data_IF_569879085541
#
_entry.id   IF_569879085541
#
_cell.length_a   1.000
_cell.length_b   1.000
_cell.length_c   1.000
_cell.angle_alpha   90.00
_cell.angle_beta   90.00
_cell.angle_gamma   90.00
#
_symmetry.space_group_name_H-M   'P 1'
#
loop_
_entity.id
_entity.type
_entity.pdbx_description
1 polymer ?
#
# COMPACT_ATOMS: atom_id res chain seq x y z
N UNK A 1 -14.90 -0.52 -10.20
CA UNK A 1 -14.98 0.35 -9.33
C UNK A 1 -14.82 1.91 -10.64
N UNK A 2 -15.79 2.87 -9.81
CA UNK A 2 -15.25 3.81 -10.63
C UNK A 2 -13.95 5.01 -9.34
N UNK A 3 -13.52 6.16 -10.11
CA UNK A 3 -12.55 6.88 -9.46
C UNK A 3 -13.64 7.71 -8.43
N UNK A 4 -14.54 7.54 -8.49
CA UNK A 4 -15.68 8.29 -6.73
C UNK A 4 -15.92 7.25 -5.96
N UNK A 5 -16.14 5.91 -6.94
CA UNK A 5 -16.18 4.92 -5.55
C UNK A 5 -14.67 4.49 -4.66
N UNK A 6 -13.96 4.98 -5.37
CA UNK A 6 -12.91 4.66 -5.24
C UNK A 6 -12.69 5.31 -3.88
N UNK A 7 -12.85 7.07 -4.13
CA UNK A 7 -12.51 7.82 -3.48
C UNK A 7 -13.29 7.80 -2.12
N UNK A 8 -14.42 7.28 -2.46
CA UNK A 8 -15.71 7.36 -1.09
C UNK A 8 -15.06 6.38 -0.13
N UNK A 9 -14.13 5.30 -0.91
CA UNK A 9 -13.44 4.26 0.15
C UNK A 9 -12.49 4.47 0.68
N UNK A 10 -11.50 5.12 -0.04
CA UNK A 10 -10.67 5.94 0.30
C UNK A 10 -10.42 7.02 1.74
N UNK A 11 -11.50 7.58 1.44
CA UNK A 11 -12.11 8.80 2.16
C UNK A 11 -12.64 8.65 3.67
N UNK A 12 -12.91 7.19 3.83
CA UNK A 12 -13.52 6.62 5.40
C UNK A 12 -12.10 6.88 6.35
N UNK A 13 -13.07 7.42 7.34
CA UNK A 13 -12.04 7.48 8.84
C UNK A 13 -10.78 6.42 9.18
N UNK A 14 -11.31 5.46 8.59
CA UNK A 14 -10.28 3.91 9.31
C UNK A 14 -9.64 3.81 7.75
N UNK A 15 -9.95 4.08 6.84
CA UNK A 15 -9.26 3.88 5.43
C UNK A 15 -7.96 4.88 5.47
N UNK A 16 -8.23 6.23 5.59
CA UNK A 16 -7.16 7.25 6.42
C UNK A 16 -6.38 6.74 7.55
N UNK A 17 -6.78 6.31 8.18
CA UNK A 17 -6.39 6.03 9.34
C UNK A 17 -4.88 5.13 9.00
N UNK A 18 -5.25 3.89 8.73
CA UNK A 18 -4.44 2.89 7.58
C UNK A 18 -3.55 3.49 6.75
N UNK A 19 -3.75 4.91 5.94
CA UNK A 19 -2.73 5.20 4.62
C UNK A 19 -1.91 6.04 5.45
N UNK A 20 -2.28 6.64 6.58
CA UNK A 20 -1.42 7.47 7.03
C UNK A 20 -0.72 6.95 8.26
N UNK A 21 -0.78 5.89 9.09
CA UNK A 21 -0.40 5.03 9.91
C UNK A 21 1.23 4.02 9.43
N UNK A 22 1.69 3.79 10.92
CA UNK A 22 3.12 3.23 10.52
C UNK A 22 3.03 1.93 9.76
N UNK A 23 2.22 1.06 9.83
CA UNK A 23 1.95 0.05 9.00
C UNK A 23 2.66 -0.03 7.82
N UNK A 24 3.13 -1.12 7.46
CA UNK A 24 3.45 -1.05 5.98
C UNK A 24 2.62 -1.40 5.15
N UNK A 25 2.58 -1.33 3.58
CA UNK A 25 2.05 -2.03 2.94
C UNK A 25 2.64 -3.81 2.47
N UNK A 26 1.50 -4.64 2.19
CA UNK A 26 1.39 -5.93 1.53
C UNK A 26 1.45 -5.65 0.01
N UNK A 27 2.50 -5.65 -0.69
CA UNK A 27 2.54 -5.95 -2.05
C UNK A 27 2.43 -6.88 -2.45
N UNK A 28 1.35 -7.69 -3.29
CA UNK A 28 1.14 -8.83 -4.32
C UNK A 28 1.64 -8.36 -5.05
N UNK A 29 2.19 -9.07 -6.29
CA UNK A 29 2.24 -9.02 -7.52
C UNK A 29 3.02 -10.30 -8.26
N UNK A 30 2.82 -10.10 -9.87
CA UNK A 30 3.69 -11.91 -10.06
C UNK A 30 5.05 -11.53 -10.51
N UNK A 31 6.06 -12.56 -9.71
CA UNK A 31 7.32 -12.65 -10.10
C UNK A 31 7.29 -12.95 -11.70
N UNK A 32 8.81 -12.53 -12.56
CA UNK A 32 9.35 -12.83 -13.47
C UNK A 32 9.04 -14.47 -14.30
N UNK A 33 9.16 -15.00 -13.39
CA UNK A 33 8.43 -16.41 -13.33
C UNK A 33 7.27 -16.97 -13.59
N UNK A 34 6.29 -16.01 -13.08
CA UNK A 34 4.85 -15.86 -13.19
C UNK A 34 4.48 -16.56 -11.41
N UNK A 35 5.66 -16.79 -10.67
CA UNK A 35 4.72 -17.02 -9.63
C UNK A 35 4.42 -15.97 -8.24
N UNK A 36 3.50 -15.89 -7.54
CA UNK A 36 3.13 -15.01 -6.70
C UNK A 36 4.17 -14.60 -6.06
N UNK A 37 4.39 -13.14 -5.44
CA UNK A 37 5.15 -12.43 -4.62
C UNK A 37 4.27 -11.37 -4.02
N UNK A 38 4.45 -11.89 -2.44
CA UNK A 38 4.39 -11.00 -1.90
C UNK A 38 4.99 -10.14 -0.73
N UNK A 39 5.29 -8.84 -0.55
CA UNK A 39 6.31 -8.17 0.38
C UNK A 39 5.73 -7.08 1.29
N UNK A 40 6.42 -6.65 2.31
CA UNK A 40 6.22 -6.29 3.23
C UNK A 40 6.68 -5.06 2.47
N UNK A 41 6.57 -3.54 2.64
CA UNK A 41 7.04 -2.15 1.73
C UNK A 41 6.52 -0.89 2.52
N UNK A 42 7.12 0.11 2.58
CA UNK A 42 6.96 1.38 3.00
C UNK A 42 6.22 2.62 2.15
N UNK A 43 5.34 3.41 2.45
CA UNK A 43 4.57 3.40 1.46
C UNK A 43 4.22 5.23 1.56
N UNK A 44 3.72 6.16 0.77
CA UNK A 44 3.16 7.37 0.93
C UNK A 44 1.97 7.25 0.29
N UNK A 45 1.13 8.30 0.36
CA UNK A 45 -0.03 8.79 -0.83
C UNK A 45 0.16 10.11 -1.27
N UNK A 46 -0.38 10.06 -2.86
CA UNK A 46 -0.53 11.34 -3.41
C UNK A 46 -1.97 11.40 -4.01
N UNK A 47 -2.67 12.16 -3.31
CA UNK A 47 -4.08 12.06 -3.78
C UNK A 47 -5.20 10.76 -3.40
N UNK A 48 -5.11 10.11 -4.73
CA UNK A 48 -5.96 8.67 -4.08
C UNK A 48 -4.99 7.47 -5.02
N UNK A 49 -3.36 7.97 -5.30
CA UNK A 49 -2.35 6.75 -5.36
C UNK A 49 -1.50 6.66 -4.08
N UNK A 50 -1.07 5.34 -4.27
CA UNK A 50 -0.47 4.67 -3.26
C UNK A 50 1.09 4.38 -4.24
N UNK A 51 2.10 5.28 -3.33
CA UNK A 51 3.55 5.38 -3.86
C UNK A 51 4.17 4.59 -3.13
N UNK A 52 5.45 4.33 -3.63
CA UNK A 52 6.48 3.09 -3.14
C UNK A 52 8.06 3.47 -3.48
N UNK A 53 9.19 3.51 -2.79
CA UNK A 53 10.42 3.68 -3.32
C UNK A 53 10.74 2.17 -2.99
N UNK A 54 11.96 1.97 -4.18
CA UNK A 54 12.64 1.20 -3.96
C UNK A 54 14.16 1.02 -5.35
N UNK A 55 15.24 0.19 -4.65
CA UNK A 55 16.43 0.35 -6.13
C UNK A 55 15.85 -0.11 -7.43
N UNK A 56 16.76 0.32 -8.11
CA UNK A 56 16.34 0.06 -9.66
C UNK A 56 16.78 -0.91 -9.73
N UNK A 57 17.72 -2.00 -9.51
CA UNK A 57 17.86 -3.15 -9.65
C UNK A 57 17.26 -4.47 -8.39
N UNK A 58 15.87 -4.23 -7.84
CA UNK A 58 15.15 -4.34 -7.55
C UNK A 58 14.39 -5.82 -8.59
N UNK A 59 14.03 -6.99 -8.44
CA UNK A 59 13.66 -7.67 -8.95
C UNK A 59 12.25 -7.38 -9.39
N UNK A 60 11.53 -6.66 -8.39
CA UNK A 60 10.20 -6.30 -8.46
C UNK A 60 10.04 -5.30 -9.31
N UNK A 61 10.85 -4.40 -9.75
CA UNK A 61 11.48 -3.54 -10.62
C UNK A 61 10.68 -3.84 -11.89
N UNK A 62 11.34 -4.98 -12.43
CA UNK A 62 11.35 -5.99 -13.74
C UNK A 62 9.90 -6.46 -13.94
N UNK A 63 9.96 -7.14 -12.48
CA UNK A 63 8.27 -7.93 -12.98
C UNK A 63 7.50 -7.13 -13.09
N UNK A 64 7.11 -5.49 -12.36
CA UNK A 64 6.03 -4.64 -12.24
C UNK A 64 6.06 -4.70 -14.03
N UNK A 65 7.79 -3.87 -14.50
CA UNK A 65 7.68 -3.58 -15.91
C UNK A 65 6.53 -4.38 -17.15
N UNK A 66 7.01 -5.74 -16.31
CA UNK A 66 6.47 -7.07 -17.23
C UNK A 66 4.84 -7.06 -16.99
N UNK A 67 4.48 -7.07 -15.66
CA UNK A 67 3.05 -6.54 -15.34
C UNK A 67 2.51 -6.04 -14.17
N UNK A 68 2.19 -4.67 -14.92
CA UNK A 68 1.63 -3.79 -13.76
C UNK A 68 0.58 -4.01 -12.89
N UNK A 69 -0.37 -5.83 -13.07
CA UNK A 69 -1.25 -5.67 -12.11
C UNK A 69 -0.99 -6.11 -10.58
N UNK A 70 -1.58 -5.22 -9.72
CA UNK A 70 -0.83 -5.83 -7.98
C UNK A 70 -2.13 -5.02 -7.25
N UNK A 71 -1.95 -6.07 -6.23
CA UNK A 71 -2.94 -6.12 -4.98
C UNK A 71 -2.11 -5.42 -3.64
N UNK A 72 -2.60 -4.47 -2.78
CA UNK A 72 -2.22 -4.28 -1.46
C UNK A 72 -3.02 -4.80 -0.56
N UNK A 73 -2.73 -4.67 0.65
CA UNK A 73 -3.24 -5.01 1.96
C UNK A 73 -2.63 -3.57 3.00
N UNK A 74 -3.63 -3.17 3.62
CA UNK A 74 -2.52 -2.28 4.66
C UNK A 74 -3.85 -2.87 6.18
N UNK A 75 -3.21 -3.32 7.25
CA UNK A 75 -4.28 -3.52 7.97
C UNK A 75 -3.08 -3.85 9.36
N UNK A 76 -4.23 -3.14 10.52
CA UNK A 76 -4.26 -2.98 11.45
C UNK A 76 -4.48 -4.06 12.51
N UNK A 77 -3.38 -4.97 13.37
CA UNK A 77 -3.58 -6.01 14.22
C UNK A 77 -4.53 -5.48 15.30
N UNK A 78 -5.13 -4.92 15.46
CA UNK A 78 -6.20 -4.62 17.08
C UNK A 78 -7.38 -5.44 16.84
N UNK A 79 -8.06 -5.33 17.66
CA UNK A 79 -9.51 -6.20 17.55
C UNK A 79 -10.65 -5.07 17.69
N UNK A 80 -11.65 -4.65 16.88
CA UNK A 80 -12.02 -5.63 15.69
C UNK A 80 -10.63 -4.84 14.62
N UNK A 81 -10.34 -5.67 13.68
CA UNK A 81 -9.16 -5.66 12.91
C UNK A 81 -10.00 -4.66 11.97
N UNK A 82 -8.92 -3.56 11.17
CA UNK A 82 -8.91 -2.75 10.18
C UNK A 82 -8.00 -3.04 9.01
N UNK A 83 -8.59 -3.38 8.04
CA UNK A 83 -8.29 -3.77 6.64
C UNK A 83 -8.50 -3.08 5.22
N UNK A 84 -7.69 -2.00 4.59
CA UNK A 84 -7.61 -1.97 3.58
C UNK A 84 -7.23 -2.44 2.82
N UNK A 85 -8.23 -2.95 1.64
CA UNK A 85 -7.63 -3.56 0.46
C UNK A 85 -7.55 -3.04 -0.96
N UNK A 86 -6.65 -3.08 -1.75
CA UNK A 86 -6.82 -2.07 -2.76
C UNK A 86 -6.05 -3.30 -4.11
N UNK A 87 -6.67 -3.08 -4.87
CA UNK A 87 -6.74 -3.55 -6.22
C UNK A 87 -6.29 -2.39 -7.34
N UNK A 88 -4.46 -2.52 -8.40
CA UNK A 88 -4.23 -1.43 -9.11
C UNK A 88 -3.48 -1.47 -9.90
N UNK A 89 -3.06 -0.84 -10.64
CA UNK A 89 -1.92 -0.76 -11.93
C UNK A 89 -0.48 0.18 -11.72
N UNK A 90 0.65 -0.68 -11.36
CA UNK A 90 1.84 0.09 -11.20
C UNK A 90 2.26 0.56 -12.17
N UNK A 91 2.97 1.59 -12.26
CA UNK A 91 3.69 2.78 -13.00
C UNK A 91 5.07 2.79 -12.22
N UNK A 92 6.44 2.94 -13.19
CA UNK A 92 7.74 2.35 -12.78
C UNK A 92 8.43 3.29 -13.05
N UNK A 93 8.77 4.50 -12.38
CA UNK A 93 9.79 5.90 -12.91
C UNK A 93 11.19 5.63 -12.45
N UNK A 94 12.22 5.92 -13.01
CA UNK A 94 13.58 6.26 -12.81
C UNK A 94 13.59 7.26 -12.21
N UNK A 95 14.02 7.80 -10.79
CA UNK A 95 14.11 8.96 -10.16
C UNK A 95 15.78 9.58 -9.31
N UNK A 96 16.27 10.57 -10.04
CA UNK A 96 17.15 10.90 -9.41
C UNK A 96 17.60 11.36 -7.65
N UNK A 97 18.06 10.67 -6.96
CA UNK A 97 18.66 10.90 -5.84
C UNK A 97 17.36 10.00 -4.60
N UNK A 98 16.79 10.62 -3.79
CA UNK A 98 15.87 9.75 -2.82
C UNK A 98 14.99 11.05 -2.77
N UNK A 99 13.79 10.73 -3.21
CA UNK A 99 12.32 10.71 -3.25
C UNK A 99 11.75 11.32 -1.68
N UNK A 100 11.35 12.97 -1.48
CA UNK A 100 10.83 13.39 -0.41
C UNK A 100 9.63 12.56 0.25
N UNK A 101 8.46 11.82 -0.85
CA UNK A 101 7.45 10.77 0.16
C UNK A 101 8.25 9.74 0.45
N UNK A 102 9.55 9.14 0.21
CA UNK A 102 10.05 7.43 0.45
C UNK A 102 10.71 8.07 1.79
N UNK A 103 11.07 9.46 2.20
CA UNK A 103 11.52 9.86 3.42
C UNK A 103 10.63 9.95 4.66
N UNK A 104 9.10 10.56 3.71
CA UNK A 104 8.15 10.91 4.94
C UNK A 104 7.95 9.60 5.11
N UNK A 105 7.50 8.22 4.36
CA UNK A 105 7.31 7.00 4.41
C UNK A 105 8.52 6.56 5.85
N UNK A 106 8.89 6.79 5.63
CA UNK A 106 10.37 6.05 6.69
C UNK A 106 10.10 6.75 7.74
N UNK A 107 9.89 8.08 8.07
CA UNK A 107 9.80 8.98 9.20
C UNK A 107 8.41 8.27 9.86
N UNK A 108 7.30 7.60 9.24
CA UNK A 108 6.38 6.86 10.03
C UNK A 108 6.38 6.03 11.29
N UNK A 109 7.55 5.09 10.88
CA UNK A 109 8.40 4.22 11.78
C UNK A 109 9.46 4.44 12.75
N UNK A 110 10.02 5.49 12.71
CA UNK A 110 11.24 6.43 13.38
C UNK A 110 11.04 7.32 14.63
N UNK A 111 12.20 7.48 15.41
CA UNK A 111 11.99 8.60 16.22
C UNK A 111 12.83 9.38 15.54
N UNK A 112 12.52 10.87 15.74
CA UNK A 112 13.67 12.11 15.28
C UNK A 112 14.96 11.91 15.10
N UNK A 113 15.76 10.98 15.89
CA UNK A 113 16.95 10.97 15.86
C UNK A 113 17.32 10.07 14.92
N UNK A 114 16.82 8.71 15.34
CA UNK A 114 16.64 7.40 14.06
C UNK A 114 16.55 7.85 12.54
N UNK A 115 15.45 9.05 12.39
CA UNK A 115 14.67 9.40 11.28
C UNK A 115 16.45 10.18 10.89
N UNK A 116 16.71 10.86 11.51
CA UNK A 116 18.09 12.02 11.09
C UNK A 116 19.13 11.09 10.48
N UNK A 117 19.92 10.63 11.23
CA UNK A 117 20.37 9.50 11.01
C UNK A 117 20.55 8.83 9.46
N UNK A 118 19.16 8.34 9.46
CA UNK A 118 18.64 7.28 8.65
C UNK A 118 18.63 8.11 7.28
N UNK A 119 17.98 9.44 7.30
CA UNK A 119 17.71 10.22 5.96
C UNK A 119 19.16 10.31 5.56
N UNK A 120 20.73 11.09 6.10
CA UNK A 120 21.96 11.10 6.09
C UNK A 120 22.49 9.87 5.23
N UNK A 121 21.55 8.32 5.72
CA UNK A 121 22.53 7.47 5.05
C UNK A 121 21.75 7.61 4.19
N UNK A 122 20.45 7.07 3.44
CA UNK A 122 20.20 6.62 2.64
C UNK A 122 20.31 7.53 1.33
N UNK A 123 20.61 9.26 1.98
CA UNK A 123 20.67 9.81 0.75
C UNK A 123 22.52 9.54 -0.08
N UNK A 124 22.82 9.46 1.17
CA UNK A 124 24.81 9.15 0.70
C UNK A 124 24.84 7.76 -0.10
N UNK A 125 23.57 6.52 0.31
CA UNK A 125 23.63 5.54 -0.39
C UNK A 125 22.90 5.28 -2.00
N UNK A 126 22.22 6.26 -2.53
CA UNK A 126 21.39 6.69 -3.38
C UNK A 126 21.13 7.10 -4.27
N UNK A 127 22.10 7.37 -5.30
CA UNK A 127 22.42 7.99 -6.28
C UNK A 127 21.04 8.26 -7.30
N UNK A 128 20.18 7.35 -7.05
CA UNK A 128 18.97 7.30 -7.97
C UNK A 128 17.81 6.09 -6.95
N UNK A 129 16.49 6.22 -7.36
CA UNK A 129 15.95 5.41 -6.71
C UNK A 129 14.52 5.10 -8.00
N UNK A 130 13.66 4.03 -7.85
CA UNK A 130 12.87 4.01 -8.56
C UNK A 130 11.29 4.15 -7.77
N UNK A 131 10.78 4.90 -8.17
CA UNK A 131 9.06 5.13 -7.73
C UNK A 131 8.36 4.16 -8.39
N UNK A 132 7.91 3.45 -7.50
CA UNK A 132 6.42 2.61 -8.00
C UNK A 132 5.35 3.43 -7.67
N UNK A 133 4.14 4.05 -8.90
CA UNK A 133 2.84 4.36 -8.29
C UNK A 133 2.41 3.79 -8.93
N UNK A 134 1.34 3.31 -8.01
CA UNK A 134 -0.09 2.48 -7.62
C UNK A 134 -1.45 3.27 -8.35
N UNK A 135 -1.72 3.02 -9.11
CA UNK A 135 -3.44 3.84 -9.09
C UNK A 135 -4.31 2.55 -9.14
N UNK A 136 -4.98 2.95 -8.03
CA UNK A 136 -6.26 2.43 -7.41
C UNK A 136 -7.18 1.80 -8.77
N UNK A 137 -7.73 0.64 -9.19
CA UNK A 137 -8.73 0.06 -9.89
C UNK A 137 -10.06 -0.29 -9.38
N UNK A 138 -10.05 -0.55 -7.96
CA UNK A 138 -10.84 -1.22 -6.93
C UNK A 138 -10.35 -0.89 -5.65
N UNK A 139 -11.20 -0.36 -4.69
CA UNK A 139 -10.62 -0.56 -3.18
C UNK A 139 -11.72 -0.99 -2.29
N UNK A 140 -11.69 -1.61 -1.42
CA UNK A 140 -12.71 -1.84 0.19
C UNK A 140 -11.58 -1.74 1.63
N UNK A 141 -12.73 -1.18 2.15
CA UNK A 141 -12.81 -1.31 3.30
C UNK A 141 -12.95 -2.33 4.39
N UNK A 142 -12.13 -3.14 5.07
CA UNK A 142 -13.19 -4.12 6.38
C UNK A 142 -12.56 -3.35 7.37
N UNK A 143 -13.45 -2.80 8.31
CA UNK A 143 -13.68 -2.86 9.69
C UNK A 143 -14.02 -3.54 10.75
N UNK A 144 -14.82 -4.46 10.46
CA UNK A 144 -16.02 -5.14 11.21
C UNK A 144 -16.92 -4.99 12.34
N UNK A 145 -17.23 -3.34 11.94
CA UNK A 145 -18.09 -2.72 12.43
C UNK A 145 -19.35 -2.61 11.86
N UNK A 146 -18.73 -1.43 10.64
CA UNK A 146 -19.81 -1.51 9.72
C UNK A 146 -19.91 -2.33 8.16
N UNK A 147 -18.44 -2.43 8.09
CA UNK A 147 -18.37 -3.48 7.14
C UNK A 147 -17.76 -4.88 7.02
N UNK A 148 -18.28 -5.81 7.00
CA UNK A 148 -17.29 -7.51 7.14
C UNK A 148 -17.67 -8.15 5.97
N UNK A 149 -16.82 -8.40 5.53
CA UNK A 149 -16.95 -9.97 4.75
C UNK A 149 -18.73 -10.44 3.95
N UNK A 150 -18.42 -10.49 2.91
CA UNK A 150 -20.08 -10.72 2.17
C UNK A 150 -20.53 -12.17 3.01
N UNK A 151 -19.66 -12.83 3.00
CA UNK A 151 -20.13 -14.43 2.98
C UNK A 151 -20.47 -14.40 4.52
N UNK A 152 -19.71 -13.69 5.50
CA UNK A 152 -20.15 -13.75 6.62
C UNK A 152 -21.80 -12.97 6.82
N UNK A 153 -21.91 -11.56 6.22
CA UNK A 153 -23.13 -10.98 6.41
C UNK A 153 -24.23 -11.96 5.92
N UNK A 154 -23.74 -12.97 4.72
CA UNK A 154 -24.95 -13.68 4.10
C UNK A 154 -25.30 -14.75 5.03
N UNK A 155 -24.40 -15.37 5.97
CA UNK A 155 -24.50 -16.59 7.08
C UNK A 155 -25.45 -15.16 8.23
N UNK A 156 -24.98 -14.31 8.71
CA UNK A 156 -25.84 -13.91 9.69
C UNK A 156 -27.56 -13.48 9.32
N UNK A 157 -27.61 -12.98 7.70
CA UNK A 157 -28.61 -12.68 7.38
C UNK A 157 -29.49 -14.26 7.65
N UNK A 158 -28.99 -15.67 6.85
CA UNK A 158 -29.51 -16.68 6.68
C UNK A 158 -29.67 -17.05 8.35
N UNK A 159 -28.83 -17.04 9.68
CA UNK A 159 -29.47 -17.27 10.82
C UNK A 159 -30.35 -16.91 11.80
N UNK A 160 -30.41 -15.59 10.87
CA UNK A 160 -31.51 -14.54 11.68
C UNK A 160 -32.69 -14.91 11.26
N UNK A 161 -32.83 -15.20 9.71
CA UNK A 161 -34.06 -15.59 9.45
C UNK A 161 -34.72 -16.84 9.79
N UNK A 162 -34.15 -17.40 10.36
CA UNK A 162 -34.56 -19.02 10.96
C UNK A 162 -35.14 -19.29 12.83
#
# INVERSE_FOLDING_TARGET
MTKDEIAVVLAKPYAQQLLNGPEPARLAYDGLDGDPRVIPIGFWTEGQRVLMGTVPKSAKVAALRKNPKVALTIDQGAFPPKVLLIRGTAEVELVEGVPDGYLKAGHKVMTDDQYSNWVAGVRSLYDEMVIITITPTWAKLLDFETTIPRAVADLIEQKSAG
#
